data_IF_283251150258
#
_entry.id   IF_283251150258
#
_cell.length_a   1.000
_cell.length_b   1.000
_cell.length_c   1.000
_cell.angle_alpha   90.00
_cell.angle_beta   90.00
_cell.angle_gamma   90.00
#
_symmetry.space_group_name_H-M   'P 1'
#
loop_
_entity.id
_entity.type
_entity.pdbx_description
1 polymer ?
#
# COMPACT_ATOMS: atom_id res chain seq x y z
N UNK A 1 9.92 -15.01 30.49
CA UNK A 1 8.76 -15.30 29.64
C UNK A 1 8.67 -16.03 28.38
N UNK A 2 9.55 -15.68 27.03
CA UNK A 2 9.97 -16.70 26.06
C UNK A 2 10.55 -18.04 26.44
N UNK A 3 11.30 -18.49 27.64
CA UNK A 3 11.31 -19.46 27.92
C UNK A 3 10.72 -20.59 28.80
N UNK A 4 9.77 -20.00 29.08
CA UNK A 4 8.67 -20.43 29.46
C UNK A 4 7.56 -21.29 28.18
N UNK A 5 7.17 -19.98 27.37
CA UNK A 5 6.88 -20.46 25.88
C UNK A 5 7.99 -21.32 24.94
N UNK A 6 9.12 -21.31 25.38
CA UNK A 6 9.92 -22.12 24.38
C UNK A 6 9.68 -23.60 25.22
N UNK A 7 9.76 -23.92 26.07
CA UNK A 7 9.34 -24.94 26.73
C UNK A 7 8.04 -25.70 26.25
N UNK A 8 7.05 -25.24 26.39
CA UNK A 8 5.71 -25.71 25.99
C UNK A 8 5.81 -25.90 24.72
N UNK A 9 6.21 -24.83 23.67
CA UNK A 9 6.21 -25.00 22.41
C UNK A 9 7.38 -26.45 21.77
N UNK A 10 8.37 -26.53 22.28
CA UNK A 10 9.50 -28.06 22.45
C UNK A 10 8.29 -29.31 22.75
N UNK A 11 7.77 -29.09 24.34
CA UNK A 11 7.07 -30.46 24.41
C UNK A 11 5.61 -30.40 23.56
N UNK A 12 5.27 -29.43 22.67
CA UNK A 12 3.98 -29.98 22.29
C UNK A 12 4.45 -30.10 20.62
N UNK A 13 5.17 -29.83 20.22
CA UNK A 13 6.04 -29.55 18.97
C UNK A 13 6.33 -31.14 18.96
N UNK A 14 7.18 -31.76 19.73
CA UNK A 14 7.73 -33.16 20.33
C UNK A 14 6.73 -34.08 20.20
N UNK A 15 5.41 -34.16 21.13
CA UNK A 15 4.95 -34.95 21.19
C UNK A 15 3.39 -35.50 19.68
N UNK A 16 3.57 -34.10 18.82
CA UNK A 16 3.12 -34.01 17.71
C UNK A 16 4.08 -34.38 16.34
N UNK A 17 5.06 -35.10 16.53
CA UNK A 17 6.25 -35.42 15.70
C UNK A 17 6.52 -34.15 14.78
N UNK A 18 6.18 -33.21 15.04
CA UNK A 18 6.33 -31.92 14.35
C UNK A 18 8.22 -31.32 14.21
N UNK A 19 8.94 -31.42 12.93
CA UNK A 19 10.14 -30.02 13.02
C UNK A 19 10.15 -28.86 14.05
N UNK A 20 10.57 -28.55 15.00
CA UNK A 20 10.89 -27.38 15.27
C UNK A 20 11.23 -26.53 14.31
N UNK A 21 9.77 -25.38 13.85
CA UNK A 21 10.35 -24.10 13.15
C UNK A 21 11.15 -23.13 13.50
N UNK A 22 12.20 -23.38 12.98
CA UNK A 22 13.78 -22.60 13.19
C UNK A 22 13.35 -21.31 13.67
N UNK A 23 12.46 -20.33 12.85
CA UNK A 23 12.49 -18.83 13.41
C UNK A 23 11.89 -19.07 14.56
N UNK A 24 11.16 -20.30 14.90
CA UNK A 24 9.95 -20.03 16.40
C UNK A 24 11.28 -19.80 17.58
N UNK A 25 12.22 -20.57 17.08
CA UNK A 25 13.41 -21.41 18.16
C UNK A 25 14.24 -20.29 18.43
N UNK A 26 14.63 -19.58 17.46
CA UNK A 26 15.59 -18.66 17.49
C UNK A 26 15.23 -17.34 17.91
N UNK A 27 13.55 -17.28 17.96
CA UNK A 27 13.37 -15.79 18.40
C UNK A 27 13.20 -16.02 20.56
N UNK A 28 12.71 -17.49 20.34
CA UNK A 28 12.17 -17.42 21.52
C UNK A 28 14.13 -17.83 22.51
N UNK A 29 14.86 -18.10 21.66
CA UNK A 29 16.35 -17.99 22.65
C UNK A 29 16.77 -17.05 22.32
N UNK A 30 16.61 -16.39 21.75
CA UNK A 30 16.89 -14.50 21.39
C UNK A 30 16.54 -13.79 23.06
N UNK A 31 17.50 -13.27 23.89
CA UNK A 31 17.32 -12.67 24.99
C UNK A 31 16.00 -11.30 24.96
N UNK A 32 15.46 -11.38 26.01
CA UNK A 32 14.24 -10.19 26.05
C UNK A 32 15.08 -8.75 26.01
N UNK A 33 15.01 -8.28 25.02
CA UNK A 33 15.21 -6.51 25.24
C UNK A 33 14.46 -6.24 26.01
N UNK A 34 14.63 -5.58 27.05
CA UNK A 34 13.69 -4.51 27.89
C UNK A 34 12.95 -2.95 27.18
N UNK A 35 11.83 -3.20 26.90
CA UNK A 35 10.66 -1.73 26.37
C UNK A 35 11.29 -0.26 27.13
N UNK A 36 11.96 0.29 26.80
CA UNK A 36 11.80 1.48 27.47
C UNK A 36 10.76 1.56 28.62
N UNK A 37 9.27 1.48 28.48
CA UNK A 37 7.99 1.73 29.57
C UNK A 37 8.12 0.67 30.25
N UNK A 38 9.01 -0.60 30.57
CA UNK A 38 8.95 -1.21 31.31
C UNK A 38 7.49 -2.50 30.85
N UNK A 39 6.88 -2.43 29.70
CA UNK A 39 6.12 -3.23 29.49
C UNK A 39 6.24 -4.89 28.67
N UNK A 40 5.64 -5.58 29.36
CA UNK A 40 6.25 -7.06 29.12
C UNK A 40 5.11 -7.56 27.44
N UNK A 41 5.80 -6.49 26.72
CA UNK A 41 5.41 -7.11 24.71
C UNK A 41 6.23 -8.34 24.44
N UNK A 42 5.08 -8.87 23.98
CA UNK A 42 5.10 -10.04 23.52
C UNK A 42 5.12 -10.35 21.81
N UNK A 43 5.80 -10.31 21.13
CA UNK A 43 5.42 -10.30 19.48
C UNK A 43 5.35 -11.71 18.53
N UNK A 44 4.59 -11.72 17.62
CA UNK A 44 5.30 -13.08 16.88
C UNK A 44 5.88 -13.01 15.27
N UNK A 45 6.84 -12.34 15.36
CA UNK A 45 7.57 -12.00 14.21
C UNK A 45 8.29 -13.24 13.30
N UNK A 46 7.31 -13.91 13.04
CA UNK A 46 7.04 -15.19 11.98
C UNK A 46 7.29 -15.09 10.65
N UNK A 47 8.00 -14.05 9.95
CA UNK A 47 7.88 -13.91 8.46
C UNK A 47 8.67 -15.01 7.89
N UNK A 48 8.06 -15.79 6.92
CA UNK A 48 8.13 -16.93 5.98
C UNK A 48 9.25 -15.98 4.80
N UNK A 49 10.49 -15.73 5.45
CA UNK A 49 11.53 -14.88 4.13
C UNK A 49 11.08 -15.50 2.85
N UNK A 50 10.92 -14.35 1.80
CA UNK A 50 10.39 -14.55 0.35
C UNK A 50 11.58 -15.00 -0.43
N UNK A 51 13.27 -14.92 0.36
CA UNK A 51 14.26 -15.82 -0.84
C UNK A 51 14.95 -16.49 -0.74
N UNK A 52 14.84 -16.66 0.19
CA UNK A 52 16.66 -17.94 0.63
C UNK A 52 15.93 -19.31 1.60
N UNK A 53 14.83 -19.87 2.24
CA UNK A 53 14.32 -20.57 2.65
C UNK A 53 12.80 -21.53 3.07
N UNK A 54 12.95 -22.11 1.68
CA UNK A 54 11.38 -22.82 1.35
C UNK A 54 11.03 -23.97 2.88
N UNK A 55 12.08 -24.09 3.59
CA UNK A 55 11.82 -25.36 4.34
C UNK A 55 12.05 -24.67 6.11
N UNK A 56 11.53 -23.10 6.07
CA UNK A 56 11.75 -22.87 7.38
C UNK A 56 10.42 -21.81 7.48
N UNK A 57 9.23 -22.03 6.70
CA UNK A 57 7.98 -21.84 6.16
C UNK A 57 7.07 -22.20 6.91
N UNK A 58 6.41 -21.27 7.94
CA UNK A 58 5.22 -22.19 8.94
C UNK A 58 4.00 -23.00 8.09
N UNK A 59 3.45 -23.95 8.59
CA UNK A 59 2.59 -24.59 7.84
C UNK A 59 1.28 -24.26 9.04
N UNK A 60 0.37 -24.90 8.49
CA UNK A 60 -0.93 -25.32 9.58
C UNK A 60 -0.81 -26.27 10.36
N UNK A 61 -0.12 -27.00 10.71
CA UNK A 61 -0.02 -27.88 11.54
C UNK A 61 1.27 -27.16 12.68
N UNK A 62 1.86 -26.34 12.47
CA UNK A 62 2.85 -25.67 13.16
C UNK A 62 2.12 -24.45 14.37
N UNK A 63 0.80 -24.00 13.59
CA UNK A 63 -0.22 -23.16 14.30
C UNK A 63 -0.88 -23.51 15.50
N UNK A 64 -0.74 -24.72 15.66
CA UNK A 64 -1.41 -25.32 16.78
C UNK A 64 -0.48 -25.29 18.14
N UNK A 65 0.91 -26.14 18.21
CA UNK A 65 1.76 -25.59 19.41
C UNK A 65 2.13 -24.21 19.70
N UNK A 66 2.20 -23.62 18.18
CA UNK A 66 2.45 -22.26 18.41
C UNK A 66 1.51 -21.12 19.19
N UNK A 67 0.30 -21.50 19.27
CA UNK A 67 -1.48 -21.02 19.35
C UNK A 67 -0.86 -20.99 21.12
N UNK A 68 -1.26 -22.60 21.32
CA UNK A 68 -1.21 -22.97 22.88
C UNK A 68 -0.03 -22.31 23.51
N UNK A 69 0.66 -22.29 23.22
CA UNK A 69 2.18 -22.01 23.58
C UNK A 69 2.45 -20.71 24.59
N UNK A 70 1.67 -19.98 22.58
CA UNK A 70 1.30 -18.13 23.70
C UNK A 70 0.27 -18.04 24.03
N UNK A 71 -0.81 -18.93 24.46
CA UNK A 71 -2.07 -18.59 24.93
C UNK A 71 -1.65 -17.73 26.17
N UNK A 72 -1.33 -18.72 27.38
CA UNK A 72 -1.10 -17.98 28.68
C UNK A 72 -0.58 -16.68 28.61
N UNK A 73 0.10 -15.87 27.64
CA UNK A 73 0.57 -14.58 27.81
C UNK A 73 -0.24 -13.94 26.35
N UNK A 74 -1.35 -14.09 25.77
CA UNK A 74 -2.20 -13.42 24.91
C UNK A 74 -2.34 -12.32 24.89
N UNK A 75 -2.43 -11.34 26.46
CA UNK A 75 -2.67 -10.08 26.77
C UNK A 75 -1.70 -9.28 26.42
N UNK A 76 -0.29 -9.66 26.06
CA UNK A 76 0.78 -9.16 25.95
C UNK A 76 1.49 -9.22 24.38
N UNK A 77 0.56 -9.47 23.79
CA UNK A 77 0.66 -9.62 22.09
C UNK A 77 -0.14 -8.57 21.41
N UNK A 78 0.99 -7.68 21.58
CA UNK A 78 0.65 -6.62 20.27
C UNK A 78 1.12 -6.55 18.55
N UNK A 79 1.62 -7.49 18.52
CA UNK A 79 2.11 -7.67 16.83
C UNK A 79 2.43 -8.54 16.36
N UNK A 80 1.87 -8.86 15.57
CA UNK A 80 2.05 -10.70 15.01
C UNK A 80 2.29 -10.46 13.11
N UNK A 81 3.08 -10.85 12.85
CA UNK A 81 4.14 -11.12 11.94
C UNK A 81 4.37 -12.34 11.18
N UNK A 82 2.87 -12.84 10.54
CA UNK A 82 3.20 -14.48 9.55
C UNK A 82 3.31 -14.33 8.30
N UNK A 83 3.86 -13.39 7.53
CA UNK A 83 3.92 -12.79 6.49
C UNK A 83 4.67 -13.78 5.57
N UNK A 84 4.57 -14.31 4.20
CA UNK A 84 4.93 -14.74 3.47
C UNK A 84 5.36 -16.85 4.11
N UNK A 85 3.89 -17.19 4.63
CA UNK A 85 4.01 -18.73 5.37
C UNK A 85 3.35 -19.01 4.44
N UNK A 86 3.02 -20.94 4.51
CA UNK A 86 2.64 -21.54 3.79
C UNK A 86 0.92 -22.00 4.48
N UNK A 87 0.40 -20.24 5.45
CA UNK A 87 -0.96 -20.98 5.98
C UNK A 87 -1.86 -20.67 4.68
N UNK A 88 -3.17 -21.84 5.10
CA UNK A 88 -4.09 -22.08 4.71
C UNK A 88 -5.36 -21.79 5.30
N UNK A 89 -6.52 -21.96 5.45
CA UNK A 89 -7.61 -21.42 6.03
C UNK A 89 -7.30 -22.47 7.38
N UNK A 90 -7.17 -23.53 7.63
CA UNK A 90 -6.99 -24.48 8.53
C UNK A 90 -6.01 -23.78 9.07
N UNK A 91 -5.26 -23.19 9.46
CA UNK A 91 -4.01 -22.36 10.33
C UNK A 91 -4.45 -21.30 10.97
N UNK A 92 -5.09 -20.83 9.79
CA UNK A 92 -6.09 -19.11 10.45
C UNK A 92 -7.26 -19.64 11.04
N UNK A 93 -8.39 -20.32 10.96
CA UNK A 93 -9.00 -21.18 12.19
C UNK A 93 -8.07 -21.16 13.65
N UNK A 94 -6.62 -22.10 13.58
CA UNK A 94 -6.21 -22.00 14.86
C UNK A 94 -5.71 -20.53 15.39
N UNK A 95 -5.21 -19.95 14.52
CA UNK A 95 -4.70 -18.65 14.75
C UNK A 95 -5.96 -17.36 15.15
N UNK A 96 -7.12 -17.62 14.47
CA UNK A 96 -8.42 -16.85 14.64
C UNK A 96 -8.64 -17.39 16.44
N UNK A 97 -8.72 -18.55 16.84
CA UNK A 97 -9.10 -18.63 18.34
C UNK A 97 -7.87 -17.93 19.66
N UNK A 98 -6.19 -18.03 18.83
CA UNK A 98 -5.62 -17.12 19.92
C UNK A 98 -5.76 -15.74 20.06
N UNK A 99 -6.26 -15.12 18.49
CA UNK A 99 -6.75 -13.30 18.22
C UNK A 99 -7.98 -13.50 19.26
N UNK A 100 -9.25 -14.15 19.26
CA UNK A 100 -10.16 -14.02 19.94
C UNK A 100 -10.01 -13.69 21.62
N UNK A 101 -8.85 -14.10 21.83
CA UNK A 101 -8.25 -13.55 23.37
C UNK A 101 -6.91 -12.35 23.51
N UNK A 102 -6.66 -12.40 22.08
CA UNK A 102 -5.60 -10.92 22.30
C UNK A 102 -6.14 -9.44 21.95
N UNK A 103 -6.25 -9.08 23.12
CA UNK A 103 -7.42 -7.85 23.40
C UNK A 103 -6.28 -7.04 22.72
N UNK A 104 -4.97 -6.74 23.14
CA UNK A 104 -4.03 -5.95 23.16
C UNK A 104 -2.96 -5.91 21.39
N UNK A 105 -4.10 -6.45 20.55
CA UNK A 105 -3.47 -6.67 19.24
C UNK A 105 -3.50 -5.27 18.63
N UNK A 106 -2.33 -5.14 17.79
CA UNK A 106 -2.36 -3.72 17.22
C UNK A 106 -2.00 -3.79 15.84
N UNK A 107 -1.01 -4.82 15.06
CA UNK A 107 -0.92 -5.21 13.98
C UNK A 107 -1.16 -6.56 13.55
N UNK A 108 -1.94 -6.73 12.64
CA UNK A 108 -1.44 -8.38 11.87
C UNK A 108 -0.91 -8.50 10.56
N UNK A 109 -0.14 -8.71 10.17
CA UNK A 109 0.23 -9.09 8.99
C UNK A 109 0.52 -10.46 7.99
N UNK A 110 -0.56 -10.81 7.87
CA UNK A 110 -0.71 -12.15 6.72
C UNK A 110 -0.04 -12.49 5.43
N UNK A 111 0.44 -11.49 5.12
CA UNK A 111 0.71 -10.91 3.36
C UNK A 111 1.14 -12.45 2.84
N UNK A 112 1.60 -13.14 1.87
CA UNK A 112 2.02 -13.73 0.99
C UNK A 112 1.54 -15.01 1.37
N UNK A 113 0.22 -15.97 1.98
CA UNK A 113 -0.27 -17.08 2.42
C UNK A 113 -1.25 -17.58 1.38
N UNK A 114 -1.86 -18.88 2.22
CA UNK A 114 -2.48 -19.06 0.72
C UNK A 114 -4.20 -19.10 1.87
N UNK A 115 -4.48 -17.84 2.27
CA UNK A 115 -5.70 -17.76 2.93
C UNK A 115 -6.48 -17.65 1.98
N UNK A 116 -8.01 -18.11 2.39
CA UNK A 116 -9.27 -18.59 1.29
C UNK A 116 -9.95 -17.51 1.99
N UNK A 117 -11.59 -17.81 1.39
CA UNK A 117 -12.78 -17.02 2.18
C UNK A 117 -12.91 -17.69 3.36
N UNK A 118 -12.47 -19.41 4.09
CA UNK A 118 -13.01 -19.26 5.43
C UNK A 118 -12.21 -18.75 6.38
N UNK A 119 -10.87 -18.36 6.01
CA UNK A 119 -9.45 -17.93 6.59
C UNK A 119 -10.21 -16.56 6.84
N UNK A 120 -10.83 -15.53 5.72
CA UNK A 120 -11.23 -13.97 6.19
C UNK A 120 -12.28 -14.30 7.13
N UNK A 121 -13.58 -15.56 6.76
CA UNK A 121 -14.48 -14.84 7.60
C UNK A 121 -14.18 -15.01 8.99
N UNK A 122 -13.29 -16.40 9.62
CA UNK A 122 -12.72 -16.58 11.08
C UNK A 122 -11.68 -15.63 11.81
N UNK A 123 -11.30 -14.94 10.43
CA UNK A 123 -10.24 -12.83 11.07
C UNK A 123 -11.78 -12.38 11.47
N UNK A 124 -12.12 -12.49 10.61
CA UNK A 124 -13.30 -11.45 10.66
C UNK A 124 -13.77 -11.20 12.39
N UNK A 125 -14.14 -12.48 12.58
CA UNK A 125 -15.39 -12.97 13.67
C UNK A 125 -14.40 -12.55 14.68
N UNK A 126 -13.20 -12.96 14.53
CA UNK A 126 -11.79 -12.85 16.00
C UNK A 126 -11.24 -11.31 16.11
N UNK A 127 -11.60 -10.41 15.09
CA UNK A 127 -10.90 -9.37 14.96
C UNK A 127 -11.97 -7.87 15.44
N UNK A 128 -13.17 -8.44 14.82
CA UNK A 128 -14.27 -7.56 14.84
C UNK A 128 -14.51 -5.86 16.07
N UNK A 129 -14.12 -6.57 17.30
CA UNK A 129 -14.10 -5.81 18.38
C UNK A 129 -12.49 -5.71 19.15
N UNK A 130 -12.13 -6.02 18.29
CA UNK A 130 -10.33 -5.61 18.70
C UNK A 130 -10.26 -3.80 18.77
N UNK A 131 -10.25 -3.24 20.13
CA UNK A 131 -10.13 -1.91 20.24
C UNK A 131 -8.98 -1.16 19.50
N UNK A 132 -7.50 -1.86 19.65
CA UNK A 132 -5.88 -1.37 19.64
C UNK A 132 -5.99 -1.55 18.20
N UNK A 133 -6.83 -2.53 17.23
CA UNK A 133 -5.97 -2.97 15.99
C UNK A 133 -6.23 -1.78 15.26
N UNK A 134 -5.40 -1.73 14.87
CA UNK A 134 -4.89 -0.65 13.97
C UNK A 134 -4.62 -0.52 12.62
N UNK A 135 -3.56 -1.99 12.22
CA UNK A 135 -2.96 -2.22 10.74
C UNK A 135 -3.93 -3.85 10.82
N UNK A 136 -3.85 -4.12 9.54
CA UNK A 136 -4.12 -5.09 9.23
C UNK A 136 -4.19 -5.39 7.36
N UNK A 137 -3.22 -6.65 7.47
CA UNK A 137 -2.28 -7.13 5.88
C UNK A 137 -2.59 -8.38 5.80
N UNK A 138 -3.54 -8.69 4.35
CA UNK A 138 -3.55 -9.68 4.32
C UNK A 138 -3.46 -10.29 2.66
N UNK A 139 -2.60 -8.57 1.75
CA UNK A 139 -2.65 -8.77 0.32
C UNK A 139 -1.58 -10.44 0.23
N UNK A 140 -2.02 -10.44 -1.06
CA UNK A 140 -1.28 -11.68 -2.08
C UNK A 140 -1.30 -13.24 -1.15
N UNK A 141 -2.98 -13.43 -1.02
CA UNK A 141 -3.63 -14.64 -0.72
C UNK A 141 -4.30 -15.21 -1.84
N UNK A 142 -5.13 -15.91 -1.54
CA UNK A 142 -6.13 -16.51 -2.11
C UNK A 142 -7.80 -16.58 -2.08
N UNK A 143 -8.09 -15.41 -1.31
CA UNK A 143 -9.85 -15.21 -1.13
C UNK A 143 -10.40 -14.55 -1.98
N UNK A 144 -11.34 -15.02 -2.10
CA UNK A 144 -12.62 -14.39 -3.25
C UNK A 144 -13.74 -13.04 -3.09
N UNK A 145 -14.73 -13.27 -3.58
CA UNK A 145 -15.65 -12.16 -3.00
C UNK A 145 -16.34 -12.45 -1.62
N UNK A 146 -16.27 -13.77 -1.10
CA UNK A 146 -16.74 -14.24 0.22
C UNK A 146 -16.02 -13.27 0.87
N UNK A 147 -14.66 -13.76 0.97
CA UNK A 147 -13.38 -13.44 2.05
C UNK A 147 -13.47 -11.75 2.03
N UNK A 148 -13.65 -11.23 1.13
CA UNK A 148 -13.36 -9.74 1.00
C UNK A 148 -14.63 -9.15 1.37
N UNK A 149 -16.18 -9.64 1.51
CA UNK A 149 -17.65 -9.70 1.74
C UNK A 149 -17.16 -9.74 3.75
N UNK A 150 -16.67 -10.98 4.21
CA UNK A 150 -15.97 -11.03 5.63
C UNK A 150 -15.30 -9.49 6.12
N UNK A 151 -14.20 -9.49 5.67
CA UNK A 151 -13.26 -8.33 5.80
C UNK A 151 -13.90 -7.04 5.89
N UNK A 152 -15.18 -6.86 4.89
CA UNK A 152 -16.07 -5.87 4.75
C UNK A 152 -17.09 -5.82 6.16
N UNK A 153 -17.26 -7.29 6.51
CA UNK A 153 -18.22 -6.32 7.89
C UNK A 153 -17.27 -6.72 8.85
N UNK A 154 -15.89 -6.79 9.06
CA UNK A 154 -14.96 -6.00 9.99
C UNK A 154 -15.04 -4.80 10.15
N UNK A 155 -15.02 -4.07 8.89
CA UNK A 155 -14.93 -2.87 8.54
C UNK A 155 -16.38 -2.16 9.11
N UNK A 156 -17.16 -2.64 9.27
CA UNK A 156 -18.66 -1.88 9.75
C UNK A 156 -18.44 -2.12 11.41
N UNK A 157 -17.47 -3.01 11.99
CA UNK A 157 -17.92 -3.17 13.21
C UNK A 157 -16.67 -2.80 14.52
N UNK A 158 -15.95 -2.73 13.54
CA UNK A 158 -14.43 -2.39 14.11
C UNK A 158 -14.14 -0.49 13.84
N UNK A 159 -13.80 -0.14 14.75
CA UNK A 159 -13.59 1.19 14.65
C UNK A 159 -11.94 1.73 14.93
N UNK A 160 -11.49 0.76 15.04
CA UNK A 160 -9.63 1.72 15.38
C UNK A 160 -8.92 0.66 14.12
N UNK A 161 -9.78 0.13 12.86
CA UNK A 161 -8.70 -0.25 12.19
C UNK A 161 -8.52 0.73 11.38
N UNK A 162 -7.36 1.59 11.06
CA UNK A 162 -6.60 2.57 10.00
C UNK A 162 -6.46 2.55 8.57
N UNK A 163 -5.78 0.98 8.81
CA UNK A 163 -4.75 0.75 7.07
C UNK A 163 -5.23 -0.57 7.25
N UNK A 164 -5.69 -1.22 5.62
CA UNK A 164 -6.16 -2.55 5.54
C UNK A 164 -5.63 -2.37 4.25
N UNK A 165 -4.60 -3.81 4.15
CA UNK A 165 -4.44 -3.89 2.96
C UNK A 165 -4.77 -5.53 2.24
N UNK A 166 -6.10 -5.24 1.22
CA UNK A 166 -6.46 -6.65 0.52
C UNK A 166 -5.85 -6.71 -0.66
N UNK A 167 -4.73 -6.15 -1.36
CA UNK A 167 -4.34 -6.48 -3.27
C UNK A 167 -3.77 -7.86 -2.83
N UNK A 168 -3.34 -7.93 -4.41
CA UNK A 168 -3.32 -9.06 -5.23
C UNK A 168 -4.37 -10.54 -4.49
N UNK A 169 -5.41 -10.34 -4.77
CA UNK A 169 -6.57 -11.42 -3.90
C UNK A 169 -7.13 -11.56 -5.46
N UNK A 170 -8.32 -12.89 -5.01
CA UNK A 170 -8.69 -13.34 -5.86
C UNK A 170 -10.86 -12.86 -6.40
N UNK A 171 -10.88 -11.50 -5.97
CA UNK A 171 -12.04 -10.73 -5.47
C UNK A 171 -11.85 -9.60 -7.26
N UNK A 172 -13.93 -9.57 -7.79
CA UNK A 172 -13.79 -8.94 -8.71
C UNK A 172 -14.05 -7.71 -8.27
N UNK A 173 -15.52 -7.29 -8.73
CA UNK A 173 -16.49 -6.07 -8.87
C UNK A 173 -17.47 -6.54 -7.70
N UNK A 174 -17.61 -7.35 -7.69
CA UNK A 174 -18.84 -7.49 -6.24
C UNK A 174 -18.11 -7.42 -4.74
N UNK A 175 -16.94 -8.11 -4.86
CA UNK A 175 -15.85 -7.58 -3.41
C UNK A 175 -15.85 -6.13 -3.42
N UNK A 176 -15.12 -5.41 -4.30
CA UNK A 176 -14.81 -3.72 -4.61
C UNK A 176 -16.22 -3.17 -4.37
N UNK A 177 -17.47 -3.67 -4.49
CA UNK A 177 -18.70 -2.96 -4.26
C UNK A 177 -19.11 -2.59 -2.44
N UNK A 178 -18.38 -4.28 -2.17
CA UNK A 178 -18.61 -4.32 -1.01
C UNK A 178 -18.04 -3.61 -0.08
N UNK A 179 -16.76 -2.97 -0.21
CA UNK A 179 -15.61 -2.10 0.74
C UNK A 179 -15.79 -0.72 0.27
N UNK A 180 -16.46 -0.47 -0.69
CA UNK A 180 -16.80 0.65 -1.57
C UNK A 180 -17.95 0.93 -0.67
N UNK A 181 -19.03 0.47 -0.64
CA UNK A 181 -20.38 0.56 0.24
C UNK A 181 -20.00 1.02 1.49
N UNK A 182 -18.94 -0.04 2.35
CA UNK A 182 -18.63 0.65 3.75
C UNK A 182 -18.26 1.73 3.85
N UNK A 183 -17.58 2.00 3.16
CA UNK A 183 -16.86 3.12 3.84
C UNK A 183 -17.26 4.71 2.95
N UNK A 184 -18.58 4.27 1.65
CA UNK A 184 -19.33 5.09 1.48
C UNK A 184 -20.45 5.82 2.83
N UNK A 185 -20.81 4.65 3.75
CA UNK A 185 -21.98 5.23 4.52
C UNK A 185 -21.57 4.81 6.01
N UNK A 186 -20.47 4.56 6.57
CA UNK A 186 -20.12 3.56 8.07
C UNK A 186 -19.07 3.50 8.10
N UNK A 187 -17.78 3.74 8.04
CA UNK A 187 -16.68 3.50 8.11
C UNK A 187 -16.21 4.97 7.73
N UNK A 188 -15.90 5.81 8.57
CA UNK A 188 -15.03 6.96 8.64
C UNK A 188 -13.89 6.60 9.07
N UNK A 189 -13.33 5.81 9.92
CA UNK A 189 -12.33 5.57 10.33
C UNK A 189 -10.79 4.89 9.54
N UNK A 190 -11.15 4.44 9.06
CA UNK A 190 -9.75 3.66 7.55
C UNK A 190 -9.23 4.76 7.07
N UNK A 191 -7.69 5.09 7.26
CA UNK A 191 -7.17 6.16 7.04
C UNK A 191 -6.52 5.55 5.64
N UNK A 192 -5.93 4.44 5.25
CA UNK A 192 -5.41 3.63 4.22
C UNK A 192 -5.98 2.52 3.86
N UNK A 193 -6.07 2.82 2.27
CA UNK A 193 -7.09 1.06 1.98
C UNK A 193 -5.85 0.72 0.68
N UNK A 194 -5.38 -0.35 0.70
CA UNK A 194 -5.11 -0.63 -0.95
C UNK A 194 -5.87 -2.03 -1.15
N UNK A 195 -6.00 -1.74 -2.60
CA UNK A 195 -6.81 -2.50 -3.22
C UNK A 195 -6.08 -3.24 -4.71
N UNK A 196 -4.70 -3.34 -4.85
CA UNK A 196 -3.93 -3.12 -6.18
C UNK A 196 -4.40 -4.26 -6.31
N UNK A 197 -4.18 -4.90 -7.98
CA UNK A 197 -4.10 -6.28 -8.18
C UNK A 197 -4.92 -7.16 -8.21
N UNK A 198 -6.49 -6.80 -8.22
CA UNK A 198 -7.24 -7.81 -8.04
C UNK A 198 -7.07 -8.58 -9.61
N UNK A 199 -7.72 -9.62 -9.31
CA UNK A 199 -7.22 -10.94 -10.17
C UNK A 199 -8.05 -10.95 -11.62
N UNK A 200 -9.36 -10.74 -11.35
CA UNK A 200 -10.52 -10.17 -12.28
C UNK A 200 -10.13 -8.47 -12.30
N UNK A 201 -9.82 -8.14 -13.51
CA UNK A 201 -9.53 -6.86 -14.37
C UNK A 201 -11.21 -6.28 -14.76
N UNK A 202 -11.27 -5.28 -14.45
CA UNK A 202 -12.70 -4.22 -14.77
C UNK A 202 -12.71 -4.08 -16.34
N UNK A 203 -13.37 -4.74 -17.18
CA UNK A 203 -14.07 -3.75 -18.21
C UNK A 203 -14.90 -2.90 -18.95
N UNK A 204 -15.40 -2.99 -17.54
CA UNK A 204 -16.23 -1.68 -17.91
C UNK A 204 -16.01 -0.48 -16.96
N UNK A 205 -15.57 0.46 -17.74
CA UNK A 205 -14.93 1.54 -16.76
C UNK A 205 -16.13 1.94 -16.04
N UNK A 206 -17.20 2.33 -16.19
CA UNK A 206 -18.41 2.76 -15.27
C UNK A 206 -18.28 2.63 -14.08
N UNK A 207 -18.12 1.26 -13.73
CA UNK A 207 -18.16 0.73 -12.26
C UNK A 207 -17.08 1.40 -11.20
N UNK A 208 -16.42 2.59 -11.97
CA UNK A 208 -15.21 3.21 -11.23
C UNK A 208 -16.15 4.10 -10.78
N UNK A 209 -17.66 4.00 -10.65
CA UNK A 209 -18.42 5.08 -9.97
C UNK A 209 -18.63 5.11 -8.40
N UNK A 210 -18.68 4.06 -8.10
CA UNK A 210 -18.49 3.33 -6.94
C UNK A 210 -17.42 3.99 -5.90
N UNK A 211 -16.38 4.29 -6.72
CA UNK A 211 -15.53 5.09 -5.59
C UNK A 211 -15.16 6.23 -5.86
N UNK A 212 -15.99 6.78 -7.14
CA UNK A 212 -16.10 7.75 -7.29
C UNK A 212 -17.62 8.45 -5.78
N UNK A 213 -18.43 7.94 -5.86
CA UNK A 213 -19.73 7.47 -4.72
C UNK A 213 -18.97 7.86 -3.45
N UNK A 214 -17.85 6.65 -3.35
CA UNK A 214 -17.10 7.12 -2.27
C UNK A 214 -16.56 7.94 -2.03
N UNK A 215 -16.11 8.56 -2.57
CA UNK A 215 -15.17 9.77 -2.43
C UNK A 215 -16.12 11.23 -2.07
N UNK A 216 -17.37 11.11 -2.69
CA UNK A 216 -18.43 12.11 -1.79
C UNK A 216 -18.82 12.07 -0.68
N UNK A 217 -18.55 10.98 -0.28
CA UNK A 217 -19.09 11.22 1.61
C UNK A 217 -18.45 10.45 2.65
N UNK A 218 -16.96 9.63 2.37
CA UNK A 218 -15.91 9.21 3.05
C UNK A 218 -15.34 10.32 3.22
N UNK A 219 -14.93 11.16 4.42
CA UNK A 219 -14.12 11.73 5.50
C UNK A 219 -13.26 11.06 6.10
N UNK A 220 -12.89 9.70 6.22
CA UNK A 220 -11.47 9.44 7.11
C UNK A 220 -10.33 9.05 5.94
N UNK A 221 -11.05 8.12 4.37
CA UNK A 221 -9.26 7.49 3.49
C UNK A 221 -9.11 8.55 3.05
N UNK A 222 -7.85 8.81 3.75
CA UNK A 222 -6.01 9.80 3.23
C UNK A 222 -5.15 9.36 2.44
N UNK A 223 -5.23 7.92 2.10
CA UNK A 223 -4.36 7.13 1.05
C UNK A 223 -5.22 5.76 0.44
N UNK A 224 -5.53 6.14 -0.72
CA UNK A 224 -5.80 4.90 -1.61
C UNK A 224 -4.70 4.59 -2.85
N UNK A 225 -4.86 3.23 -2.92
CA UNK A 225 -3.69 2.24 -3.77
C UNK A 225 -5.07 1.30 -4.61
N UNK A 226 -4.68 1.87 -5.84
CA UNK A 226 -5.63 1.25 -7.18
C UNK A 226 -4.97 0.76 -8.39
N UNK A 227 -3.67 0.16 -8.43
CA UNK A 227 -2.47 -0.04 -8.98
C UNK A 227 -3.06 -1.62 -9.49
N UNK A 228 -2.81 -1.55 -11.06
CA UNK A 228 -2.75 -2.92 -11.58
C UNK A 228 -4.47 -2.56 -12.24
N UNK A 229 -4.83 -1.99 -12.27
CA UNK A 229 -7.13 -2.48 -12.10
C UNK A 229 -7.25 -2.31 -13.87
N UNK A 230 -6.17 -2.05 -14.52
CA UNK A 230 -6.53 -1.82 -15.85
C UNK A 230 -7.53 -0.14 -16.18
N UNK A 231 -7.38 0.89 -15.26
CA UNK A 231 -8.12 1.79 -15.36
C UNK A 231 -7.61 2.40 -16.91
N UNK A 232 -8.64 2.63 -17.68
CA UNK A 232 -8.85 3.91 -18.69
C UNK A 232 -9.51 5.55 -18.72
N UNK A 233 -9.26 5.87 -19.51
CA UNK A 233 -9.74 7.19 -19.93
C UNK A 233 -10.91 7.83 -19.21
N UNK A 234 -12.04 6.79 -19.23
CA UNK A 234 -13.61 6.56 -18.33
C UNK A 234 -13.86 6.71 -17.30
N UNK A 235 -12.94 6.01 -16.81
CA UNK A 235 -12.71 5.44 -15.19
C UNK A 235 -11.78 7.21 -14.76
N UNK A 236 -10.95 7.25 -15.19
CA UNK A 236 -9.78 8.40 -14.74
C UNK A 236 -10.85 9.98 -14.75
N UNK A 237 -11.97 9.97 -15.84
CA UNK A 237 -12.76 10.84 -15.87
C UNK A 237 -14.01 11.13 -14.40
N UNK A 238 -14.16 9.85 -14.44
CA UNK A 238 -15.14 9.72 -13.23
C UNK A 238 -14.36 9.65 -11.94
N UNK A 239 -13.44 9.11 -11.41
CA UNK A 239 -12.76 9.30 -10.88
C UNK A 239 -12.24 10.55 -10.29
N UNK A 240 -11.64 11.36 -11.29
CA UNK A 240 -11.25 12.72 -11.18
C UNK A 240 -12.25 13.71 -10.57
N UNK A 241 -13.40 13.69 -11.21
CA UNK A 241 -14.71 14.59 -11.60
C UNK A 241 -14.94 14.02 -9.80
N UNK A 242 -15.66 13.16 -9.27
CA UNK A 242 -15.81 12.85 -7.93
C UNK A 242 -14.99 14.01 -6.94
N UNK A 243 -13.44 13.33 -7.26
CA UNK A 243 -12.40 14.04 -6.52
C UNK A 243 -12.52 15.08 -5.58
N UNK A 244 -12.79 16.44 -7.05
CA UNK A 244 -13.39 17.69 -6.91
C UNK A 244 -14.02 18.13 -5.47
N UNK A 245 -14.95 17.14 -4.90
CA UNK A 245 -15.77 17.29 -3.76
C UNK A 245 -14.92 16.72 -2.81
N UNK A 246 -14.29 15.91 -2.52
CA UNK A 246 -13.24 15.21 -2.08
C UNK A 246 -12.29 16.59 -1.13
N UNK A 247 -12.17 16.28 0.30
CA UNK A 247 -11.38 17.42 1.39
C UNK A 247 -10.06 16.37 1.81
N UNK A 248 -10.35 15.02 1.78
CA UNK A 248 -9.95 13.95 2.85
C UNK A 248 -8.46 13.34 2.05
N UNK A 249 -8.35 12.56 0.95
CA UNK A 249 -7.99 12.47 -0.02
C UNK A 249 -6.56 13.06 -0.38
N UNK A 250 -5.44 12.24 0.47
CA UNK A 250 -4.26 13.27 0.33
C UNK A 250 -2.75 12.66 -0.72
N UNK A 251 -3.25 10.81 -0.90
CA UNK A 251 -2.39 9.86 -1.59
C UNK A 251 -3.15 9.35 -2.51
N UNK A 252 -2.82 9.08 -3.92
CA UNK A 252 -3.38 8.39 -4.86
C UNK A 252 -2.43 7.74 -5.50
N UNK A 253 -2.32 6.10 -6.11
CA UNK A 253 -1.85 5.49 -6.72
C UNK A 253 -2.61 5.11 -8.01
N UNK A 254 -2.39 5.19 -9.06
CA UNK A 254 -2.71 5.05 -10.07
C UNK A 254 -2.19 4.18 -11.10
N UNK A 255 -0.63 3.92 -10.31
CA UNK A 255 0.42 3.37 -11.45
C UNK A 255 0.10 1.76 -11.82
N UNK A 256 0.45 1.22 -12.67
CA UNK A 256 0.64 0.26 -13.80
C UNK A 256 -1.19 0.02 -14.28
N UNK A 257 -1.34 1.59 -14.54
CA UNK A 257 -2.53 1.04 -15.18
C UNK A 257 -2.94 1.51 -16.67
N UNK A 258 -3.69 1.45 -17.63
CA UNK A 258 -3.61 2.38 -18.65
C UNK A 258 -4.57 3.54 -18.96
N UNK A 259 -3.76 4.18 -18.22
CA UNK A 259 -4.23 5.34 -18.35
C UNK A 259 -3.63 6.29 -19.45
N UNK A 260 -4.10 7.10 -20.51
CA UNK A 260 -3.82 7.65 -22.09
C UNK A 260 -4.14 9.38 -21.92
N UNK A 261 -3.18 9.75 -22.38
CA UNK A 261 -2.75 11.06 -22.64
C UNK A 261 -4.29 11.89 -22.99
N UNK A 262 -5.18 10.73 -23.46
CA UNK A 262 -6.79 11.70 -23.25
C UNK A 262 -7.48 12.12 -22.15
N UNK A 263 -6.75 11.06 -20.97
CA UNK A 263 -7.65 11.23 -19.88
C UNK A 263 -7.21 12.54 -18.52
N UNK A 264 -5.89 13.24 -19.61
CA UNK A 264 -4.91 13.95 -18.38
C UNK A 264 -5.55 15.28 -18.69
N UNK A 265 -7.21 15.80 -19.31
CA UNK A 265 -7.79 16.67 -19.23
C UNK A 265 -8.33 16.60 -17.96
N UNK A 266 -8.55 15.18 -17.50
CA UNK A 266 -9.51 15.30 -16.17
C UNK A 266 -8.60 15.99 -15.64
N UNK A 267 -7.05 15.12 -15.12
CA UNK A 267 -6.36 15.40 -14.27
C UNK A 267 -5.99 16.61 -14.14
N UNK A 268 -5.69 17.55 -15.14
CA UNK A 268 -5.36 18.74 -15.10
C UNK A 268 -6.48 19.70 -14.60
N UNK A 269 -7.52 19.61 -14.85
CA UNK A 269 -8.62 20.40 -14.29
C UNK A 269 -8.93 20.16 -13.03
N UNK A 270 -8.80 18.65 -12.53
CA UNK A 270 -8.64 18.70 -11.05
C UNK A 270 -7.43 19.49 -10.30
N UNK A 271 -6.19 19.60 -10.78
CA UNK A 271 -4.92 19.85 -10.37
C UNK A 271 -5.45 21.26 -10.37
N UNK A 272 -5.29 22.21 -11.51
CA UNK A 272 -5.62 23.97 -11.43
C UNK A 272 -6.63 24.26 -10.54
N UNK A 273 -7.63 23.64 -10.40
CA UNK A 273 -8.57 24.29 -9.31
C UNK A 273 -8.94 24.06 -8.23
N UNK A 274 -9.42 22.85 -7.74
CA UNK A 274 -9.03 22.73 -6.10
C UNK A 274 -8.63 20.62 -6.18
N UNK A 275 -7.35 20.99 -6.08
CA UNK A 275 -7.11 19.61 -5.52
C UNK A 275 -6.55 19.85 -3.78
N UNK A 276 -6.73 18.66 -2.95
CA UNK A 276 -6.64 18.30 -1.64
C UNK A 276 -4.90 16.98 -1.78
N UNK A 277 -4.66 16.45 -3.42
CA UNK A 277 -3.63 15.83 -2.97
C UNK A 277 -2.34 16.00 -2.75
N UNK A 278 -1.61 15.73 -2.06
CA UNK A 278 -0.08 15.63 -2.05
C UNK A 278 0.95 14.73 -2.85
N UNK A 279 0.57 13.80 -3.07
CA UNK A 279 1.33 12.27 -3.70
C UNK A 279 0.05 11.82 -4.91
N UNK A 280 0.63 12.08 -5.88
CA UNK A 280 0.26 11.00 -7.46
C UNK A 280 1.19 10.57 -7.01
N UNK A 281 0.66 8.78 -8.08
CA UNK A 281 1.26 8.22 -8.86
C UNK A 281 0.56 7.80 -10.12
N UNK A 282 1.48 8.01 -10.68
CA UNK A 282 0.87 7.33 -12.40
C UNK A 282 1.95 6.63 -13.33
N UNK A 283 3.06 6.34 -12.75
CA UNK A 283 3.89 5.63 -13.39
C UNK A 283 3.55 4.64 -13.69
N UNK A 284 4.35 3.40 -15.31
CA UNK A 284 3.89 2.39 -15.62
C UNK A 284 2.31 2.91 -16.39
N UNK A 285 2.33 4.06 -16.78
CA UNK A 285 1.03 4.14 -17.56
C UNK A 285 1.36 4.53 -18.79
N UNK A 286 0.36 5.25 -19.89
CA UNK A 286 0.30 5.44 -21.24
C UNK A 286 0.11 6.92 -21.90
N UNK A 287 0.93 7.89 -20.95
CA UNK A 287 0.86 9.61 -20.54
C UNK A 287 1.35 10.09 -22.08
N UNK A 288 2.29 9.16 -22.48
CA UNK A 288 3.02 9.84 -23.97
C UNK A 288 3.42 11.37 -23.57
N UNK A 289 3.98 12.19 -24.51
CA UNK A 289 4.48 13.50 -24.63
C UNK A 289 3.38 14.65 -24.01
N UNK A 290 2.36 14.44 -24.84
CA UNK A 290 0.97 14.84 -24.88
C UNK A 290 0.41 15.18 -23.74
N UNK A 291 0.38 14.00 -22.79
CA UNK A 291 -0.45 13.34 -21.10
C UNK A 291 0.66 14.41 -20.11
N UNK A 292 1.85 14.52 -20.19
CA UNK A 292 2.86 15.12 -19.42
C UNK A 292 3.11 16.64 -19.78
N UNK A 293 2.92 16.85 -21.13
CA UNK A 293 2.46 18.16 -21.07
C UNK A 293 1.07 19.11 -20.56
N UNK A 294 0.17 18.26 -20.59
CA UNK A 294 -1.16 18.85 -20.21
C UNK A 294 -1.02 18.48 -18.50
N UNK A 295 -0.20 17.42 -17.70
CA UNK A 295 -0.25 17.10 -16.87
C UNK A 295 0.67 18.67 -16.04
N UNK A 296 1.66 19.16 -16.84
CA UNK A 296 2.25 19.82 -16.64
C UNK A 296 1.78 21.66 -16.08
N UNK A 297 0.61 21.81 -17.19
CA UNK A 297 0.03 22.38 -17.26
C UNK A 297 -1.27 22.78 -15.80
N UNK A 298 -1.75 21.59 -15.58
CA UNK A 298 -2.25 21.72 -14.45
C UNK A 298 -1.48 21.98 -13.03
N UNK A 299 -0.34 21.48 -12.85
CA UNK A 299 0.85 21.70 -11.67
C UNK A 299 1.06 23.32 -12.01
N UNK A 300 0.91 24.24 -12.92
CA UNK A 300 1.83 25.52 -13.16
C UNK A 300 0.99 26.40 -11.65
N UNK A 301 -0.49 26.04 -11.53
CA UNK A 301 -1.38 26.69 -10.75
C UNK A 301 -1.92 25.68 -9.08
N UNK A 302 -1.37 24.62 -9.45
CA UNK A 302 -1.38 23.51 -8.09
C UNK A 302 -0.37 24.50 -7.26
N UNK A 303 -1.63 24.36 -5.90
CA UNK A 303 -0.54 24.39 -4.75
C UNK A 303 -1.00 23.26 -3.00
N UNK A 304 -0.80 22.00 -4.09
CA UNK A 304 -0.81 21.04 -3.20
C UNK A 304 -0.06 19.63 -3.56
N UNK A 305 -0.11 19.25 -4.75
CA UNK A 305 1.21 18.52 -5.10
C UNK A 305 2.75 18.60 -4.97
N UNK A 306 2.66 17.77 -3.64
CA UNK A 306 4.19 17.52 -3.72
C UNK A 306 4.52 16.91 -3.63
N UNK A 307 4.33 15.28 -4.32
CA UNK A 307 5.23 13.86 -4.74
C UNK A 307 4.31 13.48 -6.16
N UNK A 308 4.99 13.13 -7.32
CA UNK A 308 4.68 12.96 -8.40
C UNK A 308 5.54 11.72 -8.63
N UNK A 309 4.93 10.48 -9.55
CA UNK A 309 5.85 9.56 -10.19
C UNK A 309 4.81 9.46 -11.26
N UNK A 310 6.13 9.92 -12.19
CA UNK A 310 5.52 9.30 -14.11
C UNK A 310 6.54 8.83 -14.41
N UNK A 311 7.23 8.20 -14.18
CA UNK A 311 8.20 7.00 -14.66
C UNK A 311 7.65 6.07 -15.40
N UNK A 312 8.19 5.03 -16.03
CA UNK A 312 7.39 4.33 -17.52
C UNK A 312 6.67 4.64 -18.54
N UNK A 313 6.02 6.18 -18.45
CA UNK A 313 5.11 6.37 -19.07
C UNK A 313 5.47 6.64 -20.78
N UNK A 314 6.49 6.30 -21.18
CA UNK A 314 7.05 6.78 -22.65
C UNK A 314 6.93 7.58 -22.89
N UNK A 315 7.41 8.97 -22.26
CA UNK A 315 7.71 10.22 -22.52
C UNK A 315 9.08 10.45 -23.19
N UNK A 316 9.21 10.97 -24.16
CA UNK A 316 10.50 11.65 -24.90
C UNK A 316 10.64 13.06 -24.67
N UNK A 317 12.15 13.10 -25.08
CA UNK A 317 12.95 14.69 -25.32
C UNK A 317 11.64 15.55 -25.18
N UNK A 318 10.96 15.84 -26.58
CA UNK A 318 9.87 16.32 -26.21
C UNK A 318 9.12 16.60 -25.29
N UNK A 319 8.43 16.00 -25.00
CA UNK A 319 6.94 15.55 -24.00
C UNK A 319 8.71 16.55 -23.02
N UNK A 320 9.64 15.95 -22.24
CA UNK A 320 9.88 16.08 -20.79
C UNK A 320 10.25 18.00 -21.06
N UNK A 321 10.44 18.51 -22.34
CA UNK A 321 11.24 20.15 -22.83
C UNK A 321 9.91 20.73 -22.28
N UNK A 322 8.73 20.17 -22.72
CA UNK A 322 6.95 20.82 -22.61
C UNK A 322 6.74 20.64 -20.76
N UNK A 323 7.32 19.83 -20.41
CA UNK A 323 6.78 19.97 -19.10
C UNK A 323 7.50 20.23 -17.97
N UNK A 324 9.15 20.34 -18.28
CA UNK A 324 10.01 20.89 -17.06
C UNK A 324 9.38 22.32 -17.52
N UNK A 325 9.29 22.89 -18.43
CA UNK A 325 8.97 24.33 -18.78
C UNK A 325 8.09 24.76 -18.30
N UNK A 326 6.89 23.94 -17.88
CA UNK A 326 5.68 24.00 -17.19
C UNK A 326 6.18 23.59 -15.35
N UNK A 327 6.83 23.27 -14.97
CA UNK A 327 7.21 22.82 -13.93
C UNK A 327 7.99 24.14 -13.05
N UNK A 328 9.05 25.14 -14.47
CA UNK A 328 9.42 26.08 -13.74
C UNK A 328 8.16 27.19 -13.14
N UNK A 329 6.84 27.02 -13.37
CA UNK A 329 5.82 28.02 -12.56
C UNK A 329 5.41 27.14 -11.02
N UNK A 330 5.90 26.16 -11.05
CA UNK A 330 5.38 25.57 -10.09
C UNK A 330 6.51 25.50 -8.61
N UNK A 331 5.40 25.79 -7.66
CA UNK A 331 6.61 26.01 -6.51
C UNK A 331 5.94 24.87 -5.06
N UNK A 332 5.27 23.93 -5.24
CA UNK A 332 4.59 23.55 -4.34
C UNK A 332 5.82 21.73 -4.69
N UNK A 333 6.18 21.21 -5.82
CA UNK A 333 6.40 20.25 -6.13
C UNK A 333 7.60 19.63 -5.11
N UNK A 334 7.89 18.99 -4.29
CA UNK A 334 8.99 18.80 -3.81
C UNK A 334 9.88 17.56 -3.95
N UNK A 335 9.14 16.65 -4.69
CA UNK A 335 9.63 15.30 -5.41
C UNK A 335 8.95 14.70 -7.03
N UNK A 336 9.73 14.89 -7.68
CA UNK A 336 9.29 14.10 -8.86
C UNK A 336 10.25 12.92 -9.41
N UNK A 337 9.81 11.48 -9.56
CA UNK A 337 10.29 10.70 -10.65
C UNK A 337 9.85 10.26 -11.86
N UNK A 338 10.45 10.29 -12.91
CA UNK A 338 10.49 10.58 -14.16
C UNK A 338 11.45 10.04 -14.87
N UNK A 339 12.77 9.13 -14.15
CA UNK A 339 13.75 8.58 -14.91
C UNK A 339 13.91 7.20 -15.64
N UNK A 340 13.07 6.49 -15.03
CA UNK A 340 13.13 5.43 -15.43
C UNK A 340 11.76 5.00 -16.87
N UNK A 341 12.30 4.09 -17.93
CA UNK A 341 11.62 3.56 -18.72
C UNK A 341 10.80 4.88 -19.61
N UNK A 342 11.77 6.29 -19.71
CA UNK A 342 11.38 7.63 -20.58
C UNK A 342 12.38 7.63 -21.35
N UNK A 343 12.19 8.61 -22.25
CA UNK A 343 13.22 8.48 -23.00
C UNK A 343 13.77 10.15 -23.35
N UNK A 344 15.17 10.59 -22.54
CA UNK A 344 15.72 11.59 -22.58
C UNK A 344 16.69 12.26 -23.57
N UNK A 345 16.66 13.05 -24.08
CA UNK A 345 17.69 13.51 -24.52
C UNK A 345 18.24 15.30 -24.64
N UNK A 346 18.65 15.61 -25.16
CA UNK A 346 19.56 16.99 -24.43
C UNK A 346 19.15 18.28 -24.24
N UNK A 347 17.88 18.17 -24.99
CA UNK A 347 16.73 19.40 -24.66
C UNK A 347 16.14 19.19 -23.54
N UNK A 348 15.90 18.41 -23.13
CA UNK A 348 14.87 17.98 -21.73
C UNK A 348 16.22 18.18 -20.71
N UNK A 349 17.38 17.70 -20.51
CA UNK A 349 18.44 17.23 -19.92
C UNK A 349 18.73 19.19 -19.69
N UNK A 350 18.65 19.93 -20.60
CA UNK A 350 19.11 21.18 -20.41
C UNK A 350 17.93 21.68 -19.55
N UNK A 351 16.48 21.59 -19.78
CA UNK A 351 15.65 22.33 -19.16
C UNK A 351 15.86 21.98 -17.64
N UNK A 352 15.78 20.40 -17.34
CA UNK A 352 15.60 19.96 -16.17
C UNK A 352 17.15 20.05 -15.34
N UNK A 353 18.35 20.98 -16.18
CA UNK A 353 18.91 21.64 -15.37
C UNK A 353 19.11 22.54 -14.56
N UNK A 354 18.15 23.60 -15.70
CA UNK A 354 17.72 24.43 -15.00
C UNK A 354 16.67 24.49 -14.03
N UNK A 355 15.50 23.40 -14.27
CA UNK A 355 14.81 23.62 -13.08
C UNK A 355 15.35 22.95 -11.84
N UNK A 356 16.44 22.02 -12.07
CA UNK A 356 16.82 21.66 -10.55
C UNK A 356 17.81 22.93 -9.48
N UNK A 357 18.76 23.62 -10.96
CA UNK A 357 19.02 24.80 -10.23
C UNK A 357 18.06 25.79 -9.66
N UNK A 358 16.92 26.03 -10.28
CA UNK A 358 15.68 26.47 -9.81
C UNK A 358 15.08 26.77 -8.12
N UNK A 359 14.77 25.27 -8.25
CA UNK A 359 14.68 24.32 -6.68
C UNK A 359 15.31 24.27 -5.58
N UNK A 360 16.80 24.13 -6.18
CA UNK A 360 17.61 24.02 -5.10
C UNK A 360 17.90 22.99 -3.83
N UNK A 361 18.04 22.16 -2.69
CA UNK A 361 18.73 20.94 -2.12
C UNK A 361 17.47 20.87 -1.55
N UNK A 362 16.19 21.25 -1.76
CA UNK A 362 15.02 20.57 -1.33
C UNK A 362 13.96 20.03 -1.86
N UNK A 363 14.58 19.80 -2.78
CA UNK A 363 13.60 19.21 -4.10
C UNK A 363 14.46 17.68 -4.38
N UNK A 364 13.82 16.77 -4.51
CA UNK A 364 14.11 15.59 -4.60
C UNK A 364 13.61 14.97 -5.74
N UNK A 365 15.01 14.57 -6.86
CA UNK A 365 14.11 13.86 -8.15
C UNK A 365 14.68 12.52 -8.03
N UNK A 366 14.25 11.23 -8.74
CA UNK A 366 14.90 9.99 -8.96
C UNK A 366 16.29 10.61 -10.12
N UNK A 367 16.86 11.48 -10.47
CA UNK A 367 17.81 12.03 -11.34
C UNK A 367 18.81 12.61 -10.94
N UNK A 368 20.10 12.98 -11.76
CA UNK A 368 21.25 13.71 -11.08
C UNK A 368 21.24 14.24 -12.80
N UNK A 369 21.68 15.28 -12.91
CA UNK A 369 22.42 15.52 -14.37
C UNK A 369 23.97 16.31 -13.89
N UNK A 370 24.73 15.53 -14.29
CA UNK A 370 26.00 16.58 -14.54
C UNK A 370 26.78 16.14 -15.85
N UNK A 371 27.81 17.29 -16.08
CA UNK A 371 28.36 17.93 -16.83
C UNK A 371 30.06 16.65 -17.27
N UNK A 372 29.82 16.08 -18.68
CA UNK A 372 31.09 15.15 -18.88
C UNK A 372 32.41 15.88 -19.19
N UNK A 373 33.29 15.01 -19.28
CA UNK A 373 34.93 15.77 -20.01
C UNK A 373 34.97 16.30 -21.17
N UNK A 374 34.00 16.20 -22.58
CA UNK A 374 33.30 17.43 -23.25
C UNK A 374 32.18 18.47 -23.18
N UNK A 375 32.10 18.62 -21.39
CA UNK A 375 31.71 19.58 -21.12
C UNK A 375 29.93 19.47 -22.12
N UNK A 376 29.69 18.42 -22.18
CA UNK A 376 28.54 17.93 -22.23
C UNK A 376 27.06 17.50 -21.06
N UNK A 377 26.20 18.26 -21.47
CA UNK A 377 25.10 17.50 -20.36
C UNK A 377 24.63 16.31 -20.09
N UNK A 378 24.77 15.48 -19.49
CA UNK A 378 24.56 13.92 -18.93
C UNK A 378 23.53 13.84 -17.84
N UNK A 379 22.51 12.70 -17.79
CA UNK A 379 21.72 12.49 -16.82
C UNK A 379 21.69 10.94 -16.46
N UNK A 380 21.87 10.57 -15.26
CA UNK A 380 21.71 9.58 -14.94
C UNK A 380 21.08 9.32 -13.35
N UNK A 381 20.37 8.34 -13.53
CA UNK A 381 19.30 7.33 -11.95
C UNK A 381 20.46 7.71 -10.66
N UNK A 382 19.34 8.34 -10.30
CA UNK A 382 19.53 8.88 -8.86
C UNK A 382 19.19 8.07 -7.83
N UNK A 383 19.69 6.87 -7.13
CA UNK A 383 18.66 5.76 -6.21
C UNK A 383 19.00 7.04 -4.37
N UNK A 384 18.14 7.92 -4.98
CA UNK A 384 17.91 8.65 -3.58
C UNK A 384 16.81 7.88 -2.47
N UNK A 385 17.43 8.08 -1.40
CA UNK A 385 16.12 7.72 -0.11
C UNK A 385 15.21 8.69 -0.35
N UNK A 386 14.22 8.78 -1.17
CA UNK A 386 12.85 9.70 -1.45
C UNK A 386 12.08 9.58 0.04
N UNK A 387 11.92 10.87 0.68
CA UNK A 387 10.99 10.12 2.13
C UNK A 387 10.33 9.44 1.07
N UNK A 388 9.63 8.28 2.04
CA UNK A 388 8.84 7.32 1.94
C UNK A 388 7.76 8.11 1.78
N UNK A 389 6.69 7.31 0.60
CA UNK A 389 5.22 7.47 0.69
C UNK A 389 4.69 8.18 1.96
N UNK A 390 4.66 7.09 3.07
CA UNK A 390 4.38 7.68 4.31
C UNK A 390 4.91 8.81 5.07
N UNK A 391 5.78 9.03 5.03
CA UNK A 391 6.91 10.62 5.68
C UNK A 391 5.38 11.64 5.33
N UNK A 392 4.28 11.70 4.52
CA UNK A 392 3.92 12.73 3.91
C UNK A 392 2.48 12.42 4.75
N UNK A 393 2.14 11.35 5.28
CA UNK A 393 1.26 11.16 6.06
C UNK A 393 1.01 11.56 7.12
N UNK A 394 1.93 11.90 7.87
CA UNK A 394 2.85 11.95 9.51
C UNK A 394 2.63 13.83 9.94
N UNK A 395 1.96 14.12 8.72
CA UNK A 395 1.35 16.32 9.66
C UNK A 395 -0.12 16.11 9.78
#
# INVERSE_FOLDING_TARGET
>A
MKQNILKKYTELSQKSHLHFAQQVEEYLTTPEEETEDGSNVIDLPFPGNATYNFNTRLKDEDMQPLSISFMSYVSNIRHIDLSYNMLTDKGIAILSKLLEYAENIQTLNLKGNKIGDAGCESLSKALKNKAKLSYFNINTNVFGNLGLMSINELLYKNEALKCLNVGCNKYDWDGIISITSALKTTNTNLEVLNMDDPEYKIQDQHFFAHFGKMFLSNTGLKKLSLRLHMIRWEAVKILFHHLRNNATLLVLDLSGNQICFQSMIYVLDYLSKKSVLRSLNLSRNKLYDHGVKLLGEGLKTNTSLEYLDVTSNKVTDVGFVEFGMRLMENTTLKALKCFWENSWGNKSIKVFNDYLAMKGKEFYPDFTIFEDEQHELNIAYLETHMPNEEDYLVE
#
